data_IF_281870958749
#
_entry.id   IF_281870958749
#
_cell.length_a   1.000
_cell.length_b   1.000
_cell.length_c   1.000
_cell.angle_alpha   90.00
_cell.angle_beta   90.00
_cell.angle_gamma   90.00
#
_symmetry.space_group_name_H-M   'P 1'
#
loop_
_entity.id
_entity.type
_entity.pdbx_description
1 polymer ?
#
# COMPACT_ATOMS: atom_id res chain seq x y z
N UNK A 1 2.88 26.64 17.42
CA UNK A 1 3.28 26.63 19.30
C UNK A 1 2.16 25.86 20.04
N UNK A 2 2.47 24.81 20.37
CA UNK A 2 2.05 24.17 21.19
C UNK A 2 2.75 24.82 22.67
N UNK A 3 2.25 25.83 23.40
CA UNK A 3 2.95 26.21 24.64
C UNK A 3 2.84 25.15 25.71
N UNK A 4 3.13 24.19 25.55
CA UNK A 4 3.46 23.05 26.40
C UNK A 4 4.82 22.63 27.03
N UNK A 5 5.21 23.18 28.21
CA UNK A 5 6.93 23.13 28.87
C UNK A 5 7.13 22.20 29.14
N UNK A 6 7.37 20.99 28.92
CA UNK A 6 7.88 19.77 29.47
C UNK A 6 9.01 19.89 30.42
N UNK A 7 9.17 19.04 31.39
CA UNK A 7 10.54 19.22 32.03
C UNK A 7 11.62 18.18 31.10
N UNK A 8 13.08 18.18 31.39
CA UNK A 8 13.70 17.83 30.31
C UNK A 8 13.62 15.84 30.59
N UNK A 9 13.13 15.76 32.03
CA UNK A 9 12.68 14.44 32.67
C UNK A 9 11.84 13.42 31.54
N UNK A 10 10.59 14.07 31.90
CA UNK A 10 9.11 14.07 30.91
C UNK A 10 9.64 14.08 29.61
N UNK A 11 10.24 14.67 28.50
CA UNK A 11 10.63 14.45 27.32
C UNK A 11 11.96 13.57 27.26
N UNK A 12 12.53 12.97 27.84
CA UNK A 12 13.26 12.07 27.87
C UNK A 12 12.27 10.51 27.98
N UNK A 13 12.06 10.81 28.71
CA UNK A 13 10.74 9.64 28.91
C UNK A 13 10.26 8.87 27.82
N UNK A 14 9.34 9.64 27.12
CA UNK A 14 8.66 10.05 26.10
C UNK A 14 9.26 9.41 24.93
N UNK A 15 9.98 10.28 24.99
CA UNK A 15 11.60 10.36 23.79
C UNK A 15 11.93 8.18 23.84
N UNK A 16 12.11 8.18 25.01
CA UNK A 16 12.28 6.46 25.32
C UNK A 16 11.26 5.70 25.22
N UNK A 17 9.99 5.99 25.41
CA UNK A 17 8.33 5.13 24.81
C UNK A 17 8.79 5.20 23.38
N UNK A 18 8.99 6.28 22.53
CA UNK A 18 8.40 6.59 21.30
C UNK A 18 9.54 5.42 20.41
N UNK A 19 10.87 5.49 21.47
CA UNK A 19 12.11 4.83 20.77
C UNK A 19 12.07 3.17 20.81
N UNK A 20 11.09 2.94 21.95
CA UNK A 20 10.66 1.68 22.10
C UNK A 20 9.39 0.92 21.42
N UNK A 21 8.56 1.52 21.24
CA UNK A 21 6.98 1.42 20.90
C UNK A 21 7.75 1.16 18.94
N UNK A 22 8.29 1.67 18.43
CA UNK A 22 8.44 2.07 17.17
C UNK A 22 10.11 1.70 16.51
N UNK A 23 11.02 1.28 17.98
CA UNK A 23 11.89 0.38 17.19
C UNK A 23 13.22 1.52 16.64
N UNK A 24 12.80 2.58 17.03
CA UNK A 24 13.63 3.73 16.16
C UNK A 24 14.68 4.54 16.79
N UNK A 25 15.49 5.53 16.74
CA UNK A 25 16.31 6.09 17.52
C UNK A 25 16.46 7.70 17.13
N UNK A 26 16.10 8.38 18.34
CA UNK A 26 15.48 9.68 18.58
C UNK A 26 17.32 10.40 18.82
N UNK A 27 18.01 10.72 17.36
CA UNK A 27 19.47 11.58 18.09
C UNK A 27 19.38 13.42 18.41
N UNK A 28 20.05 13.70 18.71
CA UNK A 28 19.70 14.80 19.37
C UNK A 28 21.40 15.74 18.63
N UNK A 29 21.04 16.40 17.56
CA UNK A 29 21.74 17.62 17.10
C UNK A 29 22.50 18.41 18.13
N UNK A 30 23.56 18.61 18.88
CA UNK A 30 23.91 19.14 19.85
C UNK A 30 23.99 20.70 19.82
N UNK A 31 24.53 21.25 17.89
CA UNK A 31 25.26 22.16 17.65
C UNK A 31 23.64 23.15 17.50
N UNK A 32 22.74 22.44 17.35
CA UNK A 32 21.42 23.06 16.76
C UNK A 32 20.29 22.83 17.71
N UNK A 33 21.02 22.06 18.69
CA UNK A 33 19.50 21.66 19.84
C UNK A 33 18.36 21.09 19.47
N UNK A 34 18.25 20.08 18.00
CA UNK A 34 17.33 19.57 17.31
C UNK A 34 17.42 18.07 17.80
N UNK A 35 16.48 17.44 18.02
CA UNK A 35 16.05 16.09 17.91
C UNK A 35 15.98 15.90 16.28
N UNK A 36 16.07 14.43 15.76
CA UNK A 36 15.86 13.59 14.79
C UNK A 36 16.11 12.53 14.58
N UNK A 37 15.13 11.81 13.37
CA UNK A 37 15.33 10.34 13.42
C UNK A 37 16.30 10.44 12.18
N UNK A 38 17.91 9.26 12.65
CA UNK A 38 18.03 9.43 11.56
C UNK A 38 17.91 8.67 10.01
N UNK A 39 17.90 9.02 8.67
CA UNK A 39 17.94 8.05 8.35
C UNK A 39 19.02 6.82 8.29
N UNK A 40 18.72 5.49 8.46
CA UNK A 40 19.62 4.51 8.38
C UNK A 40 19.03 3.87 7.45
N UNK A 41 20.23 3.19 6.31
CA UNK A 41 19.75 2.37 5.27
C UNK A 41 19.50 1.26 5.46
N UNK A 42 20.31 0.69 6.57
CA UNK A 42 20.15 0.00 7.59
C UNK A 42 18.77 -0.93 8.51
N UNK A 43 18.08 -0.43 7.74
CA UNK A 43 16.70 -0.91 8.51
C UNK A 43 16.47 -2.46 7.95
N UNK A 44 16.57 -3.28 8.93
CA UNK A 44 16.59 -4.47 8.64
C UNK A 44 14.77 -4.87 8.79
N UNK A 45 14.89 -5.53 7.32
CA UNK A 45 13.54 -5.56 7.20
C UNK A 45 12.18 -5.83 8.17
N UNK A 46 12.36 -6.42 8.89
CA UNK A 46 11.57 -6.63 10.38
C UNK A 46 10.72 -5.29 10.33
N UNK A 47 11.65 -4.37 10.24
CA UNK A 47 11.30 -2.42 10.72
C UNK A 47 10.88 -1.90 9.54
N UNK A 48 10.83 -2.20 8.44
CA UNK A 48 10.66 -1.84 6.89
C UNK A 48 9.47 -1.05 6.92
N UNK A 49 8.09 -1.40 7.32
CA UNK A 49 6.37 -1.16 7.53
C UNK A 49 7.01 -0.22 8.37
N UNK A 50 7.31 -0.20 9.51
CA UNK A 50 7.34 0.48 10.99
C UNK A 50 7.85 1.96 10.40
N UNK A 51 8.88 1.52 9.86
CA UNK A 51 9.80 3.26 9.60
C UNK A 51 9.49 3.73 8.32
N UNK A 52 8.45 3.10 6.92
CA UNK A 52 7.95 3.61 6.32
C UNK A 52 6.29 4.25 7.14
N UNK A 53 5.70 3.61 8.01
CA UNK A 53 4.66 4.10 8.55
C UNK A 53 4.99 5.78 8.94
N UNK A 54 6.30 5.72 9.74
CA UNK A 54 6.66 6.56 10.68
C UNK A 54 7.46 7.98 9.21
N UNK A 55 7.95 7.46 8.50
CA UNK A 55 8.21 8.33 7.32
C UNK A 55 6.91 9.21 6.95
N UNK A 56 6.07 8.01 6.56
CA UNK A 56 4.51 9.04 6.18
C UNK A 56 3.96 9.75 6.83
N UNK A 57 3.99 9.59 7.88
CA UNK A 57 3.53 10.56 9.32
C UNK A 57 4.23 11.71 9.74
N UNK A 58 5.44 11.31 9.42
CA UNK A 58 6.53 12.77 9.19
C UNK A 58 6.49 13.58 8.20
N UNK A 59 6.44 13.48 7.05
CA UNK A 59 6.15 14.03 5.67
C UNK A 59 4.94 14.36 5.78
N UNK A 60 3.58 13.98 5.91
CA UNK A 60 2.42 14.32 6.60
C UNK A 60 2.48 15.49 7.27
N UNK A 61 3.00 15.61 8.58
CA UNK A 61 3.17 16.35 9.54
C UNK A 61 4.44 17.56 8.64
N UNK A 62 5.18 17.23 8.46
CA UNK A 62 6.03 18.62 7.65
C UNK A 62 5.25 19.47 6.94
N UNK A 63 4.53 18.83 6.20
CA UNK A 63 3.76 19.35 4.94
C UNK A 63 2.90 20.04 6.19
N UNK A 64 2.25 19.52 6.93
CA UNK A 64 1.18 20.42 8.08
C UNK A 64 1.98 21.53 8.35
N UNK A 65 2.51 21.79 8.22
CA UNK A 65 3.45 22.56 9.50
C UNK A 65 4.23 23.64 8.60
N UNK A 66 4.33 23.26 7.14
CA UNK A 66 5.61 24.16 6.40
C UNK A 66 4.61 24.82 5.38
N UNK A 67 3.10 24.42 5.55
CA UNK A 67 2.01 24.94 4.56
C UNK A 67 1.93 26.36 4.73
N UNK A 68 2.34 27.08 5.81
CA UNK A 68 3.18 28.35 5.69
C UNK A 68 3.81 29.26 5.21
N UNK A 69 4.85 28.75 5.24
CA UNK A 69 6.58 28.84 4.60
C UNK A 69 6.56 28.06 3.67
N UNK A 70 6.79 26.93 2.79
CA UNK A 70 6.46 26.72 2.23
C UNK A 70 5.25 26.38 1.12
N UNK A 71 4.38 27.42 1.12
CA UNK A 71 3.49 27.52 0.31
C UNK A 71 3.69 27.95 -0.98
N UNK A 72 3.34 26.85 -2.06
CA UNK A 72 3.48 26.86 -3.65
C UNK A 72 5.27 26.72 -4.11
N UNK A 73 6.10 25.76 -2.64
CA UNK A 73 7.25 25.17 -3.15
C UNK A 73 7.00 23.69 -2.78
N UNK A 74 6.19 23.26 -2.48
CA UNK A 74 5.95 21.60 -2.41
C UNK A 74 4.49 21.20 -2.86
N UNK A 75 4.63 20.36 -4.03
CA UNK A 75 3.41 20.13 -4.48
C UNK A 75 3.68 18.55 -4.65
N UNK A 76 2.06 17.98 -3.96
CA UNK A 76 1.65 16.59 -3.56
C UNK A 76 0.28 16.28 -4.45
N UNK A 77 0.42 15.50 -5.12
CA UNK A 77 -1.12 15.10 -5.49
C UNK A 77 -1.89 14.85 -4.95
N UNK A 78 -3.04 15.17 -5.08
CA UNK A 78 -4.49 15.05 -4.55
C UNK A 78 -5.07 13.68 -4.71
N UNK A 79 -4.75 12.92 -4.41
CA UNK A 79 -5.65 11.34 -4.18
C UNK A 79 -6.37 11.20 -3.14
N UNK A 80 -7.16 10.91 -3.64
CA UNK A 80 -8.32 10.07 -2.10
C UNK A 80 -7.45 9.19 -1.71
N UNK A 81 -6.99 9.29 -0.29
CA UNK A 81 -6.20 8.05 0.19
C UNK A 81 -7.30 7.15 1.22
N UNK A 82 -7.91 8.16 1.62
CA UNK A 82 -8.63 7.64 2.78
C UNK A 82 -7.90 7.36 4.05
N UNK A 83 -7.05 7.94 3.98
CA UNK A 83 -5.93 7.84 5.56
C UNK A 83 -6.86 8.65 6.67
N UNK A 84 -7.73 9.34 6.48
CA UNK A 84 -8.65 9.87 7.72
C UNK A 84 -8.83 8.38 8.92
N UNK A 85 -9.26 7.67 8.21
CA UNK A 85 -10.00 6.33 8.75
C UNK A 85 -8.88 5.23 9.05
N UNK A 86 -7.19 5.56 8.76
CA UNK A 86 -6.62 4.47 8.66
C UNK A 86 -5.94 4.28 10.38
N UNK A 87 -5.71 5.31 11.29
CA UNK A 87 -6.37 4.95 12.74
C UNK A 87 -6.68 4.62 13.45
N UNK A 88 -8.16 4.77 13.08
CA UNK A 88 -9.14 3.88 13.50
C UNK A 88 -8.99 2.18 13.28
N UNK A 89 -8.89 2.02 11.69
CA UNK A 89 -8.80 0.61 11.43
C UNK A 89 -7.89 -0.07 12.26
N UNK A 90 -6.19 0.59 12.39
CA UNK A 90 -5.24 0.30 13.24
C UNK A 90 -5.36 0.20 14.43
N UNK A 91 -6.50 0.80 14.99
CA UNK A 91 -7.00 0.75 16.80
C UNK A 91 -7.13 -0.44 16.75
N UNK A 92 -9.15 -0.61 15.88
CA UNK A 92 -9.77 -2.27 15.58
C UNK A 92 -8.77 -3.31 15.60
N UNK A 93 -7.61 -2.94 14.71
CA UNK A 93 -6.97 -4.57 14.81
C UNK A 93 -6.31 -4.57 16.16
N UNK A 94 -5.50 -3.67 17.02
CA UNK A 94 -4.80 -4.08 17.67
C UNK A 94 -5.86 -4.35 18.93
N UNK A 95 -7.09 -3.79 18.60
CA UNK A 95 -7.69 -4.29 20.16
C UNK A 95 -8.79 -5.79 19.75
N UNK A 96 -8.37 -6.30 18.29
CA UNK A 96 -9.39 -6.97 17.79
C UNK A 96 -10.74 -7.07 18.14
N UNK A 97 -11.16 -5.69 17.62
CA UNK A 97 -12.18 -5.10 17.66
C UNK A 97 -12.80 -5.37 15.97
N UNK A 98 -14.34 -5.43 16.33
CA UNK A 98 -14.98 -5.00 14.97
C UNK A 98 -15.79 -3.63 14.67
N UNK A 99 -15.43 -3.35 13.27
CA UNK A 99 -15.65 -2.07 12.71
C UNK A 99 -17.28 -1.98 11.82
N UNK A 100 -17.83 -0.83 12.26
CA UNK A 100 -18.90 -1.01 11.39
C UNK A 100 -18.24 0.16 10.16
N UNK A 101 -18.96 -0.21 8.61
CA UNK A 101 -18.65 1.26 7.86
C UNK A 101 -19.70 1.24 7.09
N UNK A 102 -20.10 2.69 6.92
CA UNK A 102 -20.75 2.85 5.72
C UNK A 102 -19.76 3.07 4.37
N UNK A 103 -20.27 2.17 3.38
CA UNK A 103 -19.69 2.13 2.10
C UNK A 103 -20.13 2.51 0.82
N UNK A 104 -19.50 3.32 0.44
CA UNK A 104 -20.41 3.82 -1.14
C UNK A 104 -19.22 2.76 -2.38
N UNK A 105 -19.97 2.17 -2.68
CA UNK A 105 -19.33 1.67 -4.24
C UNK A 105 -19.35 2.60 -5.83
N UNK A 106 -18.26 2.31 -6.36
CA UNK A 106 -18.61 3.00 -7.59
C UNK A 106 -19.65 3.06 -8.53
N UNK A 107 -19.95 1.12 -8.63
CA UNK A 107 -21.36 1.31 -9.26
C UNK A 107 -22.47 1.85 -8.92
N UNK A 108 -22.79 2.43 -7.84
CA UNK A 108 -23.74 2.62 -6.83
C UNK A 108 -23.78 4.21 -6.46
N UNK A 109 -25.49 4.53 -6.39
CA UNK A 109 -25.61 5.75 -5.50
C UNK A 109 -25.62 6.05 -4.05
N UNK A 110 -25.78 4.53 -3.45
CA UNK A 110 -25.93 4.49 -1.94
C UNK A 110 -24.97 3.89 -1.41
N UNK A 111 -25.36 4.07 0.11
CA UNK A 111 -24.18 3.67 0.74
C UNK A 111 -24.67 2.88 1.31
N UNK A 112 -24.13 1.50 1.10
CA UNK A 112 -23.97 0.15 2.25
C UNK A 112 -23.28 0.06 3.22
N UNK A 113 -24.40 -0.62 4.29
CA UNK A 113 -23.31 -0.87 5.56
C UNK A 113 -22.53 -2.24 5.51
N UNK A 114 -21.78 -2.29 6.48
CA UNK A 114 -20.72 -3.55 6.78
C UNK A 114 -20.24 -3.58 7.79
N UNK A 115 -20.83 -4.78 8.59
CA UNK A 115 -19.97 -5.09 9.54
C UNK A 115 -18.39 -6.07 9.65
N UNK A 116 -17.35 -5.65 9.72
CA UNK A 116 -15.62 -6.15 9.29
C UNK A 116 -15.05 -6.57 10.46
N UNK A 117 -14.18 -7.27 10.20
CA UNK A 117 -13.39 -7.73 11.52
C UNK A 117 -12.21 -7.33 10.51
N UNK A 118 -11.35 -6.80 10.79
CA UNK A 118 -10.30 -5.63 10.33
C UNK A 118 -8.88 -6.85 10.37
N UNK A 119 -8.50 -7.44 9.54
CA UNK A 119 -7.37 -8.39 9.29
C UNK A 119 -6.19 -7.74 9.06
N UNK A 120 -5.71 -6.80 8.26
CA UNK A 120 -4.80 -6.13 7.41
C UNK A 120 -5.19 -5.02 6.82
N UNK A 121 -3.83 -3.92 6.79
CA UNK A 121 -4.49 -3.00 6.05
C UNK A 121 -3.08 -2.97 4.94
N UNK A 122 -3.46 -2.37 3.68
CA UNK A 122 -2.71 -2.27 2.58
C UNK A 122 -2.38 -1.21 1.80
N UNK A 123 -1.53 -0.79 1.49
CA UNK A 123 -1.60 0.37 0.76
C UNK A 123 -1.36 -0.04 -0.74
N UNK A 124 -1.94 0.61 -1.72
CA UNK A 124 -1.82 0.21 -3.18
C UNK A 124 -2.17 1.63 -3.70
N UNK A 125 -1.01 1.75 -5.18
CA UNK A 125 -1.35 2.79 -6.25
C UNK A 125 -1.71 4.08 -5.09
N UNK A 126 -1.45 4.27 -4.27
CA UNK A 126 -1.26 5.69 -2.99
C UNK A 126 -2.59 5.77 -2.44
N UNK A 127 -3.49 4.69 -2.39
CA UNK A 127 -5.20 4.41 -1.69
C UNK A 127 -4.15 3.43 -0.48
N UNK A 128 -4.92 3.48 0.71
CA UNK A 128 -5.61 2.31 1.81
C UNK A 128 -6.44 1.53 1.11
N UNK A 129 -6.31 0.39 1.62
CA UNK A 129 -7.25 -0.53 1.65
C UNK A 129 -7.56 -1.38 3.18
N UNK A 130 -8.72 -1.82 3.71
CA UNK A 130 -8.88 -2.49 4.75
C UNK A 130 -9.19 -4.22 3.85
N UNK A 131 -8.36 -5.25 4.40
CA UNK A 131 -8.18 -6.34 4.37
C UNK A 131 -9.26 -7.02 5.48
N UNK A 132 -10.44 -7.72 5.41
CA UNK A 132 -10.74 -8.25 6.29
C UNK A 132 -12.34 -9.61 6.21
N UNK A 133 -12.46 -10.18 6.94
CA UNK A 133 -13.85 -10.79 7.33
C UNK A 133 -15.27 -9.77 7.26
N UNK A 134 -16.11 -9.89 6.34
CA UNK A 134 -17.04 -9.06 6.08
C UNK A 134 -18.22 -10.01 6.09
N UNK A 135 -18.98 -9.54 7.42
CA UNK A 135 -19.95 -10.52 8.30
C UNK A 135 -21.42 -10.88 7.13
N UNK A 136 -21.66 -9.78 6.75
CA UNK A 136 -22.60 -9.66 5.58
C UNK A 136 -22.46 -10.61 4.06
N UNK A 137 -21.50 -10.54 4.18
CA UNK A 137 -20.83 -10.90 2.88
C UNK A 137 -20.05 -12.67 3.22
N UNK A 138 -20.00 -13.06 4.04
CA UNK A 138 -19.62 -14.25 4.50
C UNK A 138 -18.47 -14.66 3.87
N UNK A 139 -17.26 -13.91 3.93
CA UNK A 139 -15.90 -13.95 3.32
C UNK A 139 -15.13 -12.62 3.09
N UNK A 140 -14.03 -13.02 2.89
CA UNK A 140 -12.75 -12.20 3.06
C UNK A 140 -12.74 -11.11 1.67
N UNK A 141 -12.94 -9.47 2.46
CA UNK A 141 -12.91 -8.75 1.10
C UNK A 141 -12.21 -7.49 1.57
N UNK A 142 -11.88 -6.71 0.50
CA UNK A 142 -11.16 -5.75 0.67
C UNK A 142 -11.79 -4.34 0.29
N UNK A 143 -11.91 -3.70 0.83
CA UNK A 143 -12.67 -2.04 1.30
C UNK A 143 -11.30 -1.00 1.09
N UNK A 144 -11.64 -0.17 -0.11
CA UNK A 144 -10.88 1.41 -0.27
C UNK A 144 -11.50 2.15 0.62
N UNK A 145 -10.19 2.90 1.92
CA UNK A 145 -10.68 3.60 2.59
C UNK A 145 -11.12 5.37 1.94
N UNK A 146 -10.98 5.48 0.84
CA UNK A 146 -11.42 6.15 0.00
C UNK A 146 -12.72 6.51 -0.01
N UNK A 147 -13.47 5.54 -0.19
CA UNK A 147 -15.02 4.75 -0.58
C UNK A 147 -15.87 4.73 1.30
N UNK A 148 -14.90 4.83 2.33
CA UNK A 148 -16.02 4.64 3.66
C UNK A 148 -16.54 5.98 3.79
N UNK A 149 -17.66 6.35 3.76
CA UNK A 149 -18.49 7.36 4.22
C UNK A 149 -18.58 7.94 5.83
N UNK A 150 -18.43 6.76 6.88
CA UNK A 150 -18.60 6.31 7.99
C UNK A 150 -17.79 5.49 8.66
N UNK A 151 -17.40 5.22 9.87
CA UNK A 151 -16.54 4.72 10.06
C UNK A 151 -16.86 4.08 11.98
N UNK A 152 -17.77 2.90 12.18
CA UNK A 152 -17.60 3.40 13.62
C UNK A 152 -16.78 1.46 14.48
N UNK A 153 -16.63 2.14 15.48
CA UNK A 153 -15.16 1.21 16.61
C UNK A 153 -17.00 0.39 17.21
N UNK A 154 -16.85 -0.92 17.22
CA UNK A 154 -17.60 -1.43 17.96
C UNK A 154 -17.31 -1.99 19.39
N UNK A 155 -18.03 -2.77 20.54
CA UNK A 155 -17.05 -2.80 21.35
C UNK A 155 -17.08 -4.56 21.32
N UNK A 156 -17.56 -4.97 19.87
CA UNK A 156 -17.57 -6.56 19.78
C UNK A 156 -16.54 -7.46 19.55
N UNK A 157 -16.00 -7.83 20.16
CA UNK A 157 -14.29 -8.29 19.91
C UNK A 157 -14.11 -9.62 18.84
N UNK A 158 -13.31 -9.52 17.95
CA UNK A 158 -12.88 -11.33 17.52
C UNK A 158 -11.61 -11.90 17.25
N UNK A 159 -11.38 -12.95 16.97
CA UNK A 159 -9.93 -13.81 17.06
C UNK A 159 -9.42 -13.06 15.51
N UNK A 160 -8.82 -13.21 15.28
CA UNK A 160 -7.78 -13.16 14.15
C UNK A 160 -7.42 -14.66 13.88
N UNK A 161 -7.58 -15.19 12.84
CA UNK A 161 -6.92 -16.54 12.43
C UNK A 161 -5.52 -16.81 12.62
N UNK A 162 -5.00 -17.53 13.68
CA UNK A 162 -3.78 -17.90 13.42
C UNK A 162 -2.60 -17.98 12.47
N UNK A 163 -2.90 -18.25 11.45
CA UNK A 163 -2.66 -18.58 10.19
C UNK A 163 -3.11 -17.39 8.99
N UNK A 164 -3.23 -16.02 9.38
CA UNK A 164 -3.69 -15.15 8.53
C UNK A 164 -2.27 -14.26 8.47
N UNK A 165 -1.31 -14.86 7.25
CA UNK A 165 -0.57 -13.96 6.67
C UNK A 165 -1.01 -13.00 5.71
N UNK A 166 -0.50 -11.65 5.63
CA UNK A 166 -1.40 -10.81 4.97
C UNK A 166 -0.50 -10.54 3.66
N UNK A 167 1.00 -11.09 3.63
CA UNK A 167 1.77 -11.17 2.88
C UNK A 167 1.56 -12.57 1.93
N UNK A 168 1.52 -13.97 2.11
CA UNK A 168 0.93 -14.55 2.13
C UNK A 168 -0.54 -14.70 1.21
N UNK A 169 -1.38 -14.14 1.90
CA UNK A 169 -2.49 -13.51 1.22
C UNK A 169 -2.75 -13.15 -0.42
N UNK A 170 -1.89 -12.04 0.09
CA UNK A 170 -1.47 -11.71 -1.51
C UNK A 170 -0.18 -11.86 -1.98
N UNK A 171 0.33 -13.43 -1.92
CA UNK A 171 1.68 -13.78 -2.49
C UNK A 171 1.10 -14.08 -4.13
N UNK A 172 0.15 -14.34 -4.91
CA UNK A 172 -0.21 -14.65 -6.00
C UNK A 172 -1.10 -12.82 -6.40
N UNK A 173 -1.58 -12.49 -5.73
CA UNK A 173 -2.25 -11.28 -6.21
C UNK A 173 -1.28 -10.41 -6.70
N UNK A 174 -1.78 -9.34 -8.00
CA UNK A 174 -1.66 -8.33 -8.60
C UNK A 174 -2.47 -6.76 -7.81
N UNK A 175 -1.46 -6.19 -6.85
CA UNK A 175 -2.33 -4.76 -6.45
C UNK A 175 -3.58 -5.26 -5.41
N UNK A 176 -4.11 -5.46 -5.19
CA UNK A 176 -5.37 -5.33 -4.11
C UNK A 176 -6.69 -6.50 -4.16
N UNK A 177 -6.22 -6.92 -5.35
CA UNK A 177 -7.26 -8.17 -5.75
C UNK A 177 -6.90 -9.18 -4.96
N UNK A 178 -8.37 -10.39 -4.32
CA UNK A 178 -7.87 -11.46 -4.01
C UNK A 178 -8.00 -12.41 -4.86
N UNK A 179 -7.01 -13.05 -5.18
CA UNK A 179 -6.57 -14.15 -5.89
C UNK A 179 -7.90 -14.67 -6.03
N UNK A 180 -8.67 -15.05 -7.68
CA UNK A 180 -9.23 -15.66 -7.97
C UNK A 180 -8.68 -17.20 -9.36
N UNK A 181 -7.90 -18.15 -7.98
CA UNK A 181 -7.53 -18.90 -8.91
C UNK A 181 -6.00 -19.40 -8.86
N UNK A 182 -5.07 -19.95 -9.07
CA UNK A 182 -3.83 -20.53 -8.71
C UNK A 182 -3.06 -19.61 -9.63
N UNK A 183 -1.88 -19.38 -8.92
CA UNK A 183 -0.99 -18.17 -10.10
C UNK A 183 -0.56 -19.26 -10.96
N UNK A 184 0.50 -18.38 -12.18
CA UNK A 184 1.11 -19.05 -12.89
C UNK A 184 2.21 -18.01 -13.52
N UNK A 185 2.98 -18.48 -14.29
CA UNK A 185 3.53 -18.07 -14.67
C UNK A 185 4.10 -16.77 -16.03
N UNK A 186 3.78 -15.67 -15.46
CA UNK A 186 3.86 -14.91 -16.91
C UNK A 186 5.22 -14.58 -17.54
N UNK A 187 5.75 -14.61 -18.65
CA UNK A 187 6.92 -14.27 -19.29
C UNK A 187 6.47 -12.82 -20.02
N UNK A 188 7.17 -11.93 -19.75
CA UNK A 188 7.21 -10.85 -20.95
C UNK A 188 8.74 -10.30 -21.39
N UNK A 189 8.90 -9.37 -22.56
CA UNK A 189 9.81 -8.92 -22.97
C UNK A 189 9.79 -7.55 -23.23
N UNK A 190 10.92 -6.82 -22.74
CA UNK A 190 10.64 -5.00 -23.02
C UNK A 190 12.16 -4.56 -23.18
N UNK A 191 12.14 -3.51 -23.82
CA UNK A 191 13.62 -2.43 -24.35
C UNK A 191 14.19 -2.29 -23.19
N UNK A 192 15.82 -2.81 -23.33
CA UNK A 192 16.79 -1.88 -22.08
C UNK A 192 16.47 -0.88 -22.01
N UNK A 193 15.49 0.05 -22.00
CA UNK A 193 15.49 1.50 -21.33
C UNK A 193 14.34 1.18 -20.00
N UNK A 194 13.14 0.56 -20.72
CA UNK A 194 11.97 -0.07 -19.96
C UNK A 194 12.53 -1.09 -18.96
N UNK A 195 13.18 -1.56 -19.32
CA UNK A 195 14.05 -2.52 -18.08
C UNK A 195 14.82 -2.12 -17.26
N UNK A 196 15.11 -0.73 -17.28
CA UNK A 196 16.06 -0.22 -15.87
C UNK A 196 14.90 0.11 -14.77
N UNK A 197 13.48 0.84 -15.58
CA UNK A 197 12.73 0.99 -14.58
C UNK A 197 11.61 0.03 -13.83
N UNK A 198 11.86 -1.40 -14.43
CA UNK A 198 11.67 -2.17 -14.08
C UNK A 198 12.38 -3.08 -13.12
N UNK A 199 13.58 -3.00 -12.70
CA UNK A 199 14.77 -3.23 -12.07
C UNK A 199 14.15 -2.41 -10.82
N UNK A 200 14.09 -1.29 -11.08
CA UNK A 200 13.84 -0.41 -9.87
C UNK A 200 12.51 -0.23 -8.97
N UNK A 201 11.51 -0.40 -10.12
CA UNK A 201 10.00 -0.56 -9.53
C UNK A 201 9.53 -1.67 -9.99
N UNK A 202 9.63 -3.44 -9.79
CA UNK A 202 8.92 -4.23 -10.06
C UNK A 202 7.42 -4.53 -10.56
N UNK A 203 7.35 -5.15 -11.37
CA UNK A 203 5.09 -5.26 -11.80
C UNK A 203 4.90 -5.85 -10.69
N UNK A 204 5.61 -6.92 -10.25
CA UNK A 204 5.39 -7.64 -9.03
C UNK A 204 6.38 -7.97 -7.86
N UNK A 205 6.00 -8.22 -6.63
CA UNK A 205 7.39 -8.96 -5.87
C UNK A 205 8.19 -10.18 -6.33
N UNK A 206 7.40 -11.10 -7.41
CA UNK A 206 8.05 -12.26 -7.45
C UNK A 206 8.97 -12.08 -9.27
N UNK A 207 8.81 -10.68 -9.61
CA UNK A 207 9.31 -10.56 -10.97
C UNK A 207 11.22 -11.29 -10.97
N UNK A 208 11.51 -11.84 -11.61
CA UNK A 208 12.60 -12.27 -11.85
C UNK A 208 13.15 -11.49 -13.80
N UNK A 209 14.63 -11.24 -13.83
CA UNK A 209 14.97 -11.50 -15.20
C UNK A 209 15.34 -12.80 -15.48
N UNK A 210 15.09 -13.22 -16.83
CA UNK A 210 15.26 -14.84 -17.18
C UNK A 210 16.05 -14.53 -18.28
N UNK A 211 16.24 -13.55 -19.30
CA UNK A 211 16.67 -13.54 -20.07
C UNK A 211 17.54 -12.02 -20.57
N UNK A 212 18.57 -11.73 -21.24
CA UNK A 212 18.91 -10.54 -21.96
C UNK A 212 19.35 -10.75 -23.37
N UNK A 213 19.42 -10.18 -24.20
CA UNK A 213 19.89 -9.85 -26.01
C UNK A 213 20.45 -8.58 -25.98
N UNK A 214 20.85 -8.36 -27.35
CA UNK A 214 21.29 -7.27 -27.76
C UNK A 214 19.97 -5.59 -27.61
N UNK A 215 19.05 -6.67 -28.35
CA UNK A 215 17.79 -6.13 -28.04
C UNK A 215 16.38 -5.64 -27.47
N UNK A 216 16.37 -6.54 -26.35
CA UNK A 216 15.20 -6.96 -25.19
C UNK A 216 15.72 -7.31 -24.00
N UNK A 217 15.16 -7.17 -23.28
CA UNK A 217 15.13 -8.11 -21.51
C UNK A 217 13.97 -8.80 -21.56
N UNK A 218 14.08 -9.68 -20.90
CA UNK A 218 12.74 -10.93 -20.57
C UNK A 218 12.56 -10.88 -18.96
N UNK A 219 11.60 -11.11 -18.41
CA UNK A 219 11.32 -10.96 -16.97
C UNK A 219 10.03 -11.95 -16.98
N UNK A 220 10.01 -12.77 -15.89
CA UNK A 220 9.09 -13.69 -15.80
C UNK A 220 8.48 -12.46 -14.16
N UNK A 221 7.23 -13.33 -14.10
CA UNK A 221 6.17 -12.85 -12.91
C UNK A 221 5.53 -13.88 -12.53
N UNK A 222 5.19 -14.45 -11.37
CA UNK A 222 4.57 -15.34 -10.42
C UNK A 222 3.23 -14.93 -10.19
N UNK A 223 2.03 -15.21 -10.66
CA UNK A 223 0.82 -13.98 -10.25
C UNK A 223 -0.25 -14.75 -11.35
N UNK A 224 -1.67 -14.42 -9.81
CA UNK A 224 -2.89 -15.13 -10.53
C UNK A 224 -3.83 -13.30 -11.40
N UNK A 225 -3.59 -14.05 -12.51
CA UNK A 225 -4.07 -12.73 -13.63
C UNK A 225 -5.48 -11.93 -13.16
N UNK A 226 -5.66 -10.92 -13.78
CA UNK A 226 -6.53 -10.16 -13.22
C UNK A 226 -6.16 -9.04 -13.95
N UNK A 227 -7.56 -7.97 -14.75
CA UNK A 227 -8.01 -7.08 -14.73
C UNK A 227 -6.44 -6.19 -14.86
N UNK A 228 -6.52 -5.58 -13.16
CA UNK A 228 -5.48 -4.94 -13.33
C UNK A 228 -4.50 -4.52 -13.97
N UNK A 229 -4.05 -6.28 -13.84
CA UNK A 229 -2.24 -6.24 -14.46
C UNK A 229 -2.48 -6.91 -16.03
N UNK A 230 -3.98 -6.70 -16.27
CA UNK A 230 -4.09 -6.78 -17.80
C UNK A 230 -3.24 -5.37 -18.34
N UNK A 231 -4.26 -4.61 -17.83
CA UNK A 231 -4.54 -2.73 -17.73
C UNK A 231 -2.94 -2.48 -17.19
N UNK A 232 -2.11 -3.20 -16.02
CA UNK A 232 -0.44 -3.02 -16.29
C UNK A 232 0.44 -2.79 -17.27
N UNK A 233 0.08 -4.49 -17.86
CA UNK A 233 0.82 -4.49 -18.72
C UNK A 233 0.50 -3.40 -20.60
N UNK A 234 -0.87 -3.07 -20.61
CA UNK A 234 -1.36 -2.28 -21.52
C UNK A 234 -0.38 -0.75 -21.38
N UNK A 235 -0.72 -0.26 -20.20
CA UNK A 235 0.16 0.88 -19.61
C UNK A 235 1.61 1.04 -20.48
N UNK A 236 2.41 0.29 -20.88
CA UNK A 236 3.49 0.20 -21.81
C UNK A 236 3.61 0.29 -23.25
N UNK A 237 2.13 -0.01 -23.84
CA UNK A 237 1.91 0.13 -24.96
C UNK A 237 2.66 -0.92 -25.60
N UNK A 238 3.82 -0.14 -26.57
CA UNK A 238 4.37 -1.08 -27.75
C UNK A 238 5.97 -0.82 -26.88
N UNK A 239 6.18 -0.71 -25.78
CA UNK A 239 7.22 -1.23 -24.62
C UNK A 239 7.22 -2.20 -23.99
N UNK A 240 6.60 -2.91 -24.39
CA UNK A 240 6.10 -4.28 -23.15
C UNK A 240 5.52 -5.38 -23.98
N UNK A 241 5.83 -6.43 -23.88
CA UNK A 241 5.28 -8.01 -24.78
C UNK A 241 4.89 -8.86 -24.08
N UNK A 242 4.10 -9.16 -23.56
CA UNK A 242 3.43 -10.57 -23.29
C UNK A 242 3.62 -11.59 -23.72
N UNK A 243 5.10 -12.60 -23.47
CA UNK A 243 4.79 -14.04 -24.56
C UNK A 243 4.55 -14.93 -24.11
N UNK A 244 3.88 -15.04 -22.92
CA UNK A 244 2.99 -16.25 -22.20
C UNK A 244 2.58 -15.88 -20.37
N UNK A 245 1.44 -16.65 -20.74
CA UNK A 245 1.24 -17.54 -21.18
C UNK A 245 -0.11 -17.20 -22.38
N UNK A 246 -0.77 -17.57 -23.28
CA UNK A 246 -1.48 -17.28 -24.58
C UNK A 246 -2.57 -16.34 -24.09
N UNK A 247 -3.43 -17.37 -22.89
CA UNK A 247 -4.33 -16.39 -22.17
C UNK A 247 -4.13 -15.11 -21.85
N UNK A 248 -3.00 -15.16 -21.29
CA UNK A 248 -2.40 -12.97 -20.43
C UNK A 248 -2.62 -12.24 -21.62
N UNK A 249 -1.55 -12.90 -23.26
CA UNK A 249 -1.36 -12.61 -24.33
C UNK A 249 -2.27 -11.68 -24.81
N UNK A 250 -3.57 -12.78 -25.00
CA UNK A 250 -4.63 -12.45 -26.09
C UNK A 250 -5.23 -11.46 -25.38
N UNK A 251 -5.38 -11.39 -24.14
CA UNK A 251 -6.49 -10.13 -23.57
C UNK A 251 -5.53 -8.99 -23.41
N UNK A 252 -4.36 -8.63 -23.14
CA UNK A 252 -3.32 -7.92 -23.15
C UNK A 252 -3.45 -6.88 -25.02
N UNK A 253 -3.72 -7.91 -26.04
CA UNK A 253 -3.40 -7.70 -27.58
C UNK A 253 -4.87 -7.30 -27.58
N UNK A 254 -6.34 -7.75 -27.28
CA UNK A 254 -7.51 -7.49 -27.20
C UNK A 254 -7.80 -6.12 -26.53
N UNK A 255 -7.33 -5.74 -25.51
CA UNK A 255 -7.52 -4.54 -25.05
C UNK A 255 -6.72 -3.30 -25.96
N UNK A 256 -5.56 -3.59 -26.26
CA UNK A 256 -4.89 -2.76 -26.70
C UNK A 256 -5.61 -2.46 -28.37
N UNK A 257 -5.76 -3.52 -29.04
CA UNK A 257 -7.04 -3.22 -30.07
C UNK A 257 -8.39 -2.26 -29.88
N UNK A 258 -8.79 -2.56 -28.71
CA UNK A 258 -10.36 -2.43 -28.54
C UNK A 258 -9.79 -0.65 -28.35
N UNK A 259 -8.36 -0.32 -27.63
CA UNK A 259 -8.26 1.06 -27.22
C UNK A 259 -7.89 1.80 -28.84
N UNK A 260 -7.20 1.18 -29.60
CA UNK A 260 -7.18 1.80 -30.95
C UNK A 260 -8.46 1.98 -31.94
N UNK A 261 -9.37 1.25 -31.81
CA UNK A 261 -10.39 1.38 -32.66
C UNK A 261 -11.64 2.45 -32.33
N UNK A 262 -11.14 2.97 -31.17
CA UNK A 262 -11.81 4.10 -30.28
C UNK A 262 -11.55 5.72 -31.10
#
# INVERSE_FOLDING_TARGET
RFGTEYSRRTFNNHRDAVEGVFGIRILCNRSTNRYYIPYTEDVSDENAETAWLINTFTVNNMLSLGKERLSGRVSVEDIPSGHMYLTAVMEAMTEGNEIVIGYKKYTSSETDTYTIRPYAVKEFAKRWYIIGYCLERKGMRVYGLDRVKSLELTEKTFRMPKDFDVDEFFSTSFGIYIPDGPGQTITFRTSHTEARFLRDLPIHKSQKEIASDNDSVTFSIFVSPNKALIMEFCKYGGGLEVLGPESVRSQVAAELARAADL
#
